data_IF_403259082902
#
_entry.id   IF_403259082902
#
_cell.length_a   1.000
_cell.length_b   1.000
_cell.length_c   1.000
_cell.angle_alpha   90.00
_cell.angle_beta   90.00
_cell.angle_gamma   90.00
#
_symmetry.space_group_name_H-M   'P 1'
#
loop_
_entity.id
_entity.type
_entity.pdbx_description
1 polymer ?
#
# COMPACT_ATOMS: atom_id res chain seq x y z
N UNK A 1 39.19 -35.98 44.36
CA UNK A 1 40.26 -35.37 45.98
C UNK A 1 41.42 -35.16 44.37
N UNK A 2 42.14 -34.44 44.96
CA UNK A 2 42.23 -33.00 45.59
C UNK A 2 42.95 -31.74 45.70
N UNK A 3 42.10 -30.73 44.96
CA UNK A 3 43.76 -29.49 45.65
C UNK A 3 44.12 -29.29 44.43
N UNK A 4 44.81 -28.20 43.63
CA UNK A 4 44.77 -26.49 44.39
C UNK A 4 45.69 -25.95 43.87
N UNK A 5 45.47 -24.54 42.85
CA UNK A 5 46.20 -23.31 42.42
C UNK A 5 45.80 -22.56 42.83
N UNK A 6 46.12 -22.12 44.47
CA UNK A 6 46.55 -20.63 44.69
C UNK A 6 47.63 -19.86 44.13
N UNK A 7 47.01 -18.57 43.01
CA UNK A 7 48.41 -18.28 42.69
C UNK A 7 48.81 -17.03 43.50
N UNK A 8 50.34 -16.77 43.64
CA UNK A 8 51.13 -15.90 44.33
C UNK A 8 51.95 -15.09 44.25
N UNK A 9 52.15 -13.67 44.14
CA UNK A 9 53.21 -13.37 44.02
C UNK A 9 53.73 -12.96 42.62
N UNK A 10 54.55 -11.99 42.53
CA UNK A 10 54.95 -10.48 42.71
C UNK A 10 55.52 -9.91 41.45
N UNK A 11 55.84 -8.55 41.93
CA UNK A 11 56.72 -7.51 41.59
C UNK A 11 58.03 -7.73 40.60
N UNK A 12 57.99 -6.46 39.34
CA UNK A 12 59.33 -5.49 39.31
C UNK A 12 59.92 -6.40 38.19
N UNK A 13 60.67 -5.41 37.23
CA UNK A 13 61.07 -5.04 36.26
C UNK A 13 61.32 -4.62 34.75
N UNK A 14 61.98 -3.34 35.64
CA UNK A 14 62.24 -2.42 34.68
C UNK A 14 64.08 -2.97 33.67
N UNK A 15 64.04 -2.64 32.53
CA UNK A 15 65.00 -1.37 32.40
C UNK A 15 64.98 -0.77 31.20
N UNK A 16 64.86 0.52 30.83
CA UNK A 16 65.70 1.24 30.06
C UNK A 16 66.38 0.83 28.73
N UNK A 17 65.61 1.46 27.69
CA UNK A 17 66.09 1.98 26.09
C UNK A 17 65.75 2.97 25.55
N UNK A 18 67.42 3.33 25.32
CA UNK A 18 67.44 5.00 25.10
C UNK A 18 66.92 5.73 23.72
N UNK A 19 66.51 6.83 23.30
CA UNK A 19 66.93 7.36 21.96
C UNK A 19 66.16 8.28 21.23
N UNK A 20 65.78 9.68 21.32
CA UNK A 20 65.55 10.38 20.33
C UNK A 20 64.45 11.47 20.31
N UNK A 21 64.92 12.82 20.62
CA UNK A 21 63.29 13.63 20.08
C UNK A 21 63.99 14.57 18.77
N UNK A 22 62.97 15.24 18.10
CA UNK A 22 61.96 15.85 18.39
C UNK A 22 60.97 15.94 17.63
N UNK A 23 60.04 17.11 17.08
CA UNK A 23 60.06 18.37 18.15
C UNK A 23 58.35 18.22 18.28
N UNK A 24 56.96 18.63 18.67
CA UNK A 24 56.10 19.32 19.13
C UNK A 24 54.91 19.94 17.73
N UNK A 25 54.10 19.48 17.55
CA UNK A 25 53.08 20.58 16.67
C UNK A 25 52.21 21.25 17.32
N UNK A 26 51.20 21.81 17.02
CA UNK A 26 50.63 23.10 18.03
C UNK A 26 49.13 22.43 17.87
N UNK A 27 48.42 22.78 18.77
CA UNK A 27 46.76 22.39 18.44
C UNK A 27 46.18 23.18 17.63
N UNK A 28 44.98 22.39 17.04
CA UNK A 28 44.06 23.01 15.74
C UNK A 28 43.51 24.42 16.32
N UNK A 29 43.44 25.58 15.52
CA UNK A 29 43.08 26.57 16.07
C UNK A 29 41.28 26.40 15.01
N UNK A 30 40.30 27.51 15.49
CA UNK A 30 39.32 27.58 15.17
C UNK A 30 39.32 28.86 14.47
N UNK A 31 38.49 28.80 13.01
CA UNK A 31 38.49 30.44 12.37
C UNK A 31 37.33 30.64 11.41
N UNK A 32 36.34 31.22 11.78
CA UNK A 32 35.31 31.75 11.19
C UNK A 32 35.78 32.58 9.71
N UNK A 33 34.84 32.35 8.67
CA UNK A 33 34.45 33.66 8.03
C UNK A 33 33.25 34.75 8.26
N UNK A 34 33.42 35.68 7.63
CA UNK A 34 32.41 37.19 8.06
C UNK A 34 31.32 37.54 7.70
N UNK A 35 30.71 38.01 8.23
CA UNK A 35 29.70 38.57 7.78
C UNK A 35 29.33 39.43 6.66
N UNK A 36 27.80 39.57 5.92
CA UNK A 36 27.59 40.36 5.04
C UNK A 36 26.01 39.69 4.65
N UNK A 37 24.95 41.10 4.15
CA UNK A 37 24.24 40.99 3.94
C UNK A 37 22.70 40.54 4.40
N UNK A 38 21.96 41.23 5.26
CA UNK A 38 20.65 41.32 5.04
C UNK A 38 19.57 40.50 6.00
N UNK A 39 18.64 40.52 6.78
CA UNK A 39 17.27 39.97 6.83
C UNK A 39 16.32 40.52 5.69
N UNK A 40 15.32 39.79 5.64
CA UNK A 40 14.35 40.31 4.85
C UNK A 40 13.35 41.43 6.02
N UNK A 41 12.71 42.40 5.45
CA UNK A 41 11.92 42.97 6.18
C UNK A 41 10.36 42.08 6.96
N UNK A 42 10.41 41.61 7.90
CA UNK A 42 8.63 41.80 8.25
C UNK A 42 7.89 42.93 7.89
N UNK A 43 7.17 42.75 6.72
CA UNK A 43 6.14 43.90 6.22
C UNK A 43 4.50 42.96 6.05
N UNK A 44 4.08 42.82 7.46
CA UNK A 44 2.64 42.60 7.32
C UNK A 44 1.96 43.10 6.49
N UNK A 45 1.48 42.86 4.98
CA UNK A 45 0.24 44.01 3.91
C UNK A 45 -1.05 42.90 3.70
N UNK A 46 -1.68 43.15 5.13
CA UNK A 46 -3.05 42.96 5.28
C UNK A 46 -3.78 43.25 3.74
N UNK A 47 -4.35 42.06 2.86
CA UNK A 47 -4.93 42.59 1.50
C UNK A 47 -6.29 42.78 2.39
N UNK A 48 -7.18 44.37 1.78
CA UNK A 48 -8.35 44.54 2.76
C UNK A 48 -9.52 43.65 2.41
N UNK A 49 -10.74 44.04 3.31
CA UNK A 49 -11.80 43.17 2.91
C UNK A 49 -12.46 43.99 2.12
N UNK A 50 -12.93 43.57 0.83
CA UNK A 50 -13.79 43.98 -0.06
C UNK A 50 -14.78 43.05 -0.51
N UNK A 51 -16.18 43.37 -1.08
CA UNK A 51 -16.68 42.45 -1.58
C UNK A 51 -17.21 42.51 -2.57
N UNK A 52 -17.28 41.60 -3.80
CA UNK A 52 -18.52 41.03 -4.52
C UNK A 52 -18.62 39.41 -4.94
N UNK A 53 -20.00 39.27 -4.43
CA UNK A 53 -20.26 37.81 -4.68
C UNK A 53 -20.91 38.20 -6.58
N UNK A 54 -20.32 36.87 -7.24
CA UNK A 54 -20.64 36.69 -8.76
C UNK A 54 -22.31 36.80 -8.74
N UNK A 55 -23.07 37.41 -9.79
CA UNK A 55 -24.58 37.18 -9.79
C UNK A 55 -24.53 35.70 -10.66
N UNK A 56 -25.87 35.11 -9.75
CA UNK A 56 -26.66 34.57 -10.60
C UNK A 56 -27.05 34.65 -11.66
N UNK A 57 -26.85 34.08 -12.99
CA UNK A 57 -27.46 34.11 -14.57
C UNK A 57 -27.22 32.79 -14.72
N UNK A 58 -28.46 31.94 -14.23
CA UNK A 58 -29.38 30.77 -15.24
C UNK A 58 -29.72 31.10 -16.54
N UNK A 59 -28.96 30.48 -17.63
CA UNK A 59 -29.16 30.35 -18.89
C UNK A 59 -29.38 28.71 -19.39
N UNK A 60 -30.70 28.58 -19.01
CA UNK A 60 -30.88 27.18 -19.96
C UNK A 60 -31.24 27.31 -21.35
N UNK A 61 -30.46 26.67 -22.23
CA UNK A 61 -31.34 26.43 -23.84
C UNK A 61 -32.28 25.33 -23.50
N UNK A 62 -33.72 26.10 -24.36
CA UNK A 62 -34.44 25.13 -24.23
C UNK A 62 -34.44 23.80 -25.58
N UNK A 63 -35.72 22.46 -23.86
CA UNK A 63 -35.86 21.30 -25.17
C UNK A 63 -36.81 21.87 -26.49
N UNK A 64 -36.87 21.42 -27.19
CA UNK A 64 -37.71 21.40 -28.79
C UNK A 64 -37.31 19.58 -29.82
N UNK A 65 -38.24 19.12 -29.95
CA UNK A 65 -38.76 17.92 -30.68
C UNK A 65 -38.28 17.99 -31.91
N UNK A 66 -38.37 17.35 -33.32
CA UNK A 66 -38.68 15.76 -33.47
C UNK A 66 -37.58 15.51 -35.06
N UNK A 67 -37.43 14.06 -35.07
CA UNK A 67 -36.84 13.99 -36.54
C UNK A 67 -37.47 13.64 -37.88
N UNK A 68 -36.70 13.28 -39.08
CA UNK A 68 -37.10 12.18 -39.88
C UNK A 68 -36.03 11.88 -40.80
N UNK A 69 -35.80 10.84 -41.96
CA UNK A 69 -36.38 9.56 -41.48
C UNK A 69 -35.04 8.46 -42.26
N UNK A 70 -35.54 7.21 -42.18
CA UNK A 70 -34.55 6.24 -42.83
C UNK A 70 -34.83 6.35 -44.13
N UNK A 71 -33.64 5.95 -44.96
CA UNK A 71 -33.39 5.84 -46.39
C UNK A 71 -31.91 4.78 -46.48
N UNK A 72 -32.66 3.49 -46.83
CA UNK A 72 -32.09 2.24 -47.24
C UNK A 72 -31.16 2.86 -48.76
N UNK A 73 -30.22 2.85 -49.38
CA UNK A 73 -30.28 1.75 -50.14
C UNK A 73 -28.55 1.73 -50.33
N UNK A 74 -28.61 0.11 -50.51
CA UNK A 74 -27.40 -0.37 -51.09
C UNK A 74 -27.24 -0.38 -52.89
N UNK A 75 -26.11 -1.09 -53.55
CA UNK A 75 -25.21 -2.06 -53.45
C UNK A 75 -23.61 -1.77 -53.79
N UNK A 76 -23.05 -2.98 -53.97
CA UNK A 76 -22.80 -4.11 -53.76
C UNK A 76 -21.37 -4.69 -54.36
N UNK A 77 -19.97 -4.53 -53.67
CA UNK A 77 -18.71 -5.36 -54.11
C UNK A 77 -18.06 -5.80 -52.98
N UNK A 78 -17.71 -7.33 -53.32
CA UNK A 78 -16.46 -7.81 -53.80
C UNK A 78 -15.86 -8.36 -52.48
N UNK A 79 -15.56 -9.77 -52.51
CA UNK A 79 -15.22 -10.33 -51.63
C UNK A 79 -13.18 -10.03 -52.41
N UNK A 80 -12.21 -9.90 -51.08
CA UNK A 80 -10.40 -10.17 -52.12
C UNK A 80 -10.53 -9.76 -50.34
N UNK A 81 -9.86 -10.74 -49.41
CA UNK A 81 -8.64 -10.72 -48.43
C UNK A 81 -7.63 -9.91 -49.01
N UNK A 82 -6.51 -9.22 -48.50
CA UNK A 82 -4.96 -9.39 -48.56
C UNK A 82 -5.11 -9.11 -47.00
N UNK A 83 -3.66 -9.16 -46.68
CA UNK A 83 -2.72 -10.03 -45.90
C UNK A 83 -2.65 -9.57 -44.43
N UNK A 84 -2.36 -9.94 -43.26
CA UNK A 84 -1.62 -9.41 -42.35
C UNK A 84 -0.32 -8.61 -42.85
N UNK A 85 -0.55 -7.38 -42.81
CA UNK A 85 1.17 -6.53 -42.93
C UNK A 85 0.80 -5.37 -41.73
N UNK A 86 1.47 -5.81 -40.63
CA UNK A 86 1.86 -4.72 -40.16
C UNK A 86 2.13 -3.20 -40.88
N UNK A 87 1.42 -2.32 -40.72
CA UNK A 87 1.40 -0.97 -40.48
C UNK A 87 1.36 0.07 -39.32
N UNK A 88 2.30 0.83 -38.96
CA UNK A 88 2.51 1.52 -37.57
C UNK A 88 1.42 2.93 -38.22
N UNK A 89 -0.04 3.21 -37.97
CA UNK A 89 -0.82 4.25 -37.89
C UNK A 89 -0.48 5.28 -37.05
N UNK A 90 0.44 5.97 -37.64
CA UNK A 90 1.18 7.38 -36.78
C UNK A 90 -0.50 7.77 -36.69
N UNK A 91 -0.68 8.09 -34.96
CA UNK A 91 -1.27 8.67 -34.21
C UNK A 91 -0.89 10.35 -34.74
N UNK A 92 -1.42 11.25 -35.16
CA UNK A 92 -0.88 12.37 -35.04
C UNK A 92 -1.13 12.74 -33.87
N UNK A 93 -0.01 13.57 -32.98
CA UNK A 93 0.14 14.12 -31.58
C UNK A 93 -0.93 14.73 -31.35
N UNK A 94 -1.55 14.26 -30.26
CA UNK A 94 -2.58 15.62 -29.59
C UNK A 94 -2.07 16.68 -29.36
N UNK A 95 -3.12 17.82 -29.98
CA UNK A 95 -3.38 19.00 -30.04
C UNK A 95 -1.89 19.12 -28.37
N UNK A 96 -0.94 19.36 -27.92
CA UNK A 96 -0.22 20.11 -27.06
C UNK A 96 -0.72 20.74 -26.62
N UNK A 97 -1.62 20.70 -25.32
CA UNK A 97 -2.37 21.51 -24.46
C UNK A 97 -1.76 22.85 -24.11
N UNK A 98 -1.69 23.97 -24.53
CA UNK A 98 -0.92 24.83 -24.03
C UNK A 98 -0.90 25.09 -22.40
N UNK A 99 0.53 24.89 -21.80
CA UNK A 99 0.90 25.37 -20.55
C UNK A 99 1.53 24.39 -19.51
N UNK A 100 2.42 23.64 -20.02
CA UNK A 100 2.89 22.52 -19.34
C UNK A 100 4.22 22.90 -19.55
N UNK A 101 5.23 22.54 -18.39
CA UNK A 101 6.69 22.51 -18.48
C UNK A 101 6.82 21.62 -19.21
N UNK A 102 8.28 21.56 -19.80
CA UNK A 102 9.14 20.18 -20.78
C UNK A 102 8.74 19.21 -19.74
N UNK A 103 7.97 18.54 -18.48
CA UNK A 103 8.83 17.25 -17.94
C UNK A 103 7.05 17.11 -16.94
N UNK A 104 5.86 17.75 -18.01
CA UNK A 104 4.70 16.72 -17.71
C UNK A 104 4.54 15.62 -17.85
N UNK A 105 3.85 14.42 -17.05
CA UNK A 105 3.66 13.52 -17.50
C UNK A 105 2.55 13.67 -18.29
N UNK A 106 2.10 12.89 -19.83
CA UNK A 106 1.14 12.89 -20.39
C UNK A 106 -0.12 12.36 -20.02
N UNK A 107 -1.73 13.18 -19.76
CA UNK A 107 -2.72 12.83 -19.40
C UNK A 107 -3.10 11.42 -19.61
N UNK A 108 -3.46 10.66 -18.29
CA UNK A 108 -3.77 9.27 -18.21
C UNK A 108 -4.82 9.12 -17.18
N UNK A 109 -5.80 8.45 -18.31
CA UNK A 109 -7.09 7.35 -17.38
C UNK A 109 -6.77 6.24 -16.66
N UNK A 110 -7.64 6.38 -15.59
CA UNK A 110 -7.09 5.10 -14.62
C UNK A 110 -6.65 3.69 -15.65
N UNK A 111 -6.38 3.16 -15.63
CA UNK A 111 -6.04 2.40 -16.21
C UNK A 111 -6.58 0.78 -15.94
N UNK A 112 -6.59 -0.51 -16.89
CA UNK A 112 -7.02 -1.13 -16.13
C UNK A 112 -6.41 -2.10 -15.33
N UNK A 113 -5.11 -2.16 -15.50
CA UNK A 113 -4.79 -2.79 -14.26
C UNK A 113 -4.93 -1.42 -12.44
N UNK A 114 -4.84 -0.87 -12.96
CA UNK A 114 -5.59 -0.26 -11.84
C UNK A 114 -6.92 -0.59 -10.98
N UNK A 115 -7.54 -0.61 -12.44
CA UNK A 115 -9.44 -0.42 -11.73
C UNK A 115 -9.49 -2.14 -11.63
N UNK A 116 -8.82 -3.43 -12.37
CA UNK A 116 -8.92 -4.50 -11.96
C UNK A 116 -8.09 -5.19 -10.52
N UNK A 117 -6.96 -4.28 -10.51
CA UNK A 117 -6.33 -4.61 -9.02
C UNK A 117 -6.80 -4.05 -8.04
N UNK A 118 -7.09 -2.74 -7.76
CA UNK A 118 -8.06 -2.56 -6.88
C UNK A 118 -9.42 -3.39 -6.31
N UNK A 119 -10.38 -4.00 -7.87
CA UNK A 119 -11.22 -4.68 -8.04
C UNK A 119 -10.83 -5.78 -6.92
N UNK A 120 -10.05 -6.62 -7.47
CA UNK A 120 -9.45 -7.96 -7.15
C UNK A 120 -8.98 -7.62 -4.97
N UNK A 121 -8.76 -6.85 -4.92
CA UNK A 121 -8.55 -6.53 -3.17
C UNK A 121 -9.61 -6.63 -2.82
N UNK A 122 -10.59 -5.19 -3.51
CA UNK A 122 -12.04 -4.99 -2.77
C UNK A 122 -12.57 -6.42 -2.31
N UNK A 123 -12.68 -7.78 -3.47
CA UNK A 123 -12.99 -8.79 -3.64
C UNK A 123 -12.74 -9.82 -2.85
N UNK A 124 -11.10 -9.90 -2.31
CA UNK A 124 -10.64 -10.30 -1.33
C UNK A 124 -10.60 -9.84 -0.35
N UNK A 125 -11.06 -8.49 -0.05
CA UNK A 125 -11.85 -7.94 1.54
C UNK A 125 -13.05 -8.55 1.74
N UNK A 126 -14.25 -8.85 0.65
CA UNK A 126 -15.31 -9.11 1.31
C UNK A 126 -15.33 -10.59 1.70
N UNK A 127 -14.31 -11.27 1.16
CA UNK A 127 -14.00 -12.57 1.26
C UNK A 127 -13.74 -12.81 2.41
N UNK A 128 -12.73 -11.82 2.66
CA UNK A 128 -12.34 -12.13 4.59
C UNK A 128 -13.77 -11.80 5.11
N UNK A 129 -14.37 -10.78 4.71
CA UNK A 129 -15.62 -10.19 5.61
C UNK A 129 -16.35 -11.20 6.02
N UNK A 130 -16.78 -12.03 5.04
CA UNK A 130 -17.23 -13.46 4.89
C UNK A 130 -17.11 -14.33 5.65
N UNK A 131 -15.65 -14.90 5.99
CA UNK A 131 -14.64 -15.50 6.38
C UNK A 131 -15.44 -15.10 8.03
N UNK A 132 -15.19 -14.00 7.98
CA UNK A 132 -14.75 -13.62 9.70
C UNK A 132 -16.54 -13.79 9.92
N UNK A 133 -17.54 -13.29 9.68
CA UNK A 133 -19.18 -13.51 9.66
C UNK A 133 -19.42 -14.76 10.08
N UNK A 134 -18.99 -15.96 9.47
CA UNK A 134 -18.94 -17.24 9.14
C UNK A 134 -18.38 -17.61 10.50
N UNK A 135 -17.29 -16.91 11.30
CA UNK A 135 -16.65 -17.45 12.62
C UNK A 135 -17.97 -17.02 13.84
N UNK A 136 -18.01 -15.29 13.36
CA UNK A 136 -19.34 -15.32 14.57
C UNK A 136 -20.70 -15.94 14.40
N UNK A 137 -21.23 -16.43 13.55
CA UNK A 137 -22.08 -17.30 13.28
C UNK A 137 -21.98 -18.65 13.80
N UNK A 138 -21.17 -19.10 13.23
CA UNK A 138 -20.79 -20.26 13.86
C UNK A 138 -19.93 -20.63 15.41
N UNK A 139 -19.93 -19.68 15.76
CA UNK A 139 -19.07 -19.31 17.40
C UNK A 139 -18.56 -20.80 17.68
N UNK A 140 -19.80 -21.78 17.89
CA UNK A 140 -19.86 -22.97 19.09
C UNK A 140 -18.43 -23.74 18.34
N UNK A 141 -18.94 -24.32 17.28
CA UNK A 141 -18.07 -24.88 16.30
C UNK A 141 -16.69 -24.45 16.11
N UNK A 142 -16.35 -22.91 15.63
CA UNK A 142 -14.71 -22.39 16.14
C UNK A 142 -14.61 -22.50 17.97
N UNK A 143 -15.40 -22.59 18.50
CA UNK A 143 -14.67 -22.62 19.63
C UNK A 143 -14.17 -24.21 20.26
N UNK A 144 -15.01 -24.79 19.95
CA UNK A 144 -14.55 -26.78 19.63
C UNK A 144 -13.41 -26.77 18.73
N UNK A 145 -13.55 -26.07 18.11
CA UNK A 145 -12.24 -26.48 17.02
C UNK A 145 -10.89 -25.77 17.69
N UNK A 146 -10.82 -24.36 18.39
CA UNK A 146 -10.09 -23.85 18.90
C UNK A 146 -9.53 -24.34 19.74
N UNK A 147 -10.19 -25.01 20.96
CA UNK A 147 -10.13 -26.08 21.84
C UNK A 147 -9.06 -27.19 22.07
N UNK A 148 -9.47 -28.04 20.68
CA UNK A 148 -9.21 -28.98 20.46
C UNK A 148 -7.73 -29.23 19.76
N UNK A 149 -7.77 -27.63 19.29
CA UNK A 149 -6.55 -27.32 18.89
C UNK A 149 -5.22 -26.78 20.07
N UNK A 150 -5.63 -25.99 20.64
CA UNK A 150 -5.22 -25.67 21.96
C UNK A 150 -4.98 -26.51 22.80
N UNK A 151 -5.59 -27.67 23.26
CA UNK A 151 -5.35 -29.04 23.61
C UNK A 151 -3.99 -29.77 23.09
N UNK A 152 -3.83 -29.83 21.69
CA UNK A 152 -2.78 -30.07 21.01
C UNK A 152 -1.37 -29.65 21.58
N UNK A 153 -1.64 -28.42 21.34
CA UNK A 153 -0.46 -27.43 21.38
C UNK A 153 -0.07 -27.43 23.23
N UNK A 154 -1.42 -26.95 23.62
CA UNK A 154 -0.89 -27.11 25.80
C UNK A 154 -0.67 -28.34 26.59
N UNK A 155 -1.14 -29.46 25.60
CA UNK A 155 -0.81 -30.69 26.40
C UNK A 155 0.77 -30.72 26.51
N UNK A 156 1.81 -29.98 25.54
CA UNK A 156 2.89 -30.14 26.02
C UNK A 156 3.79 -29.20 27.25
N UNK A 157 2.83 -28.24 27.58
CA UNK A 157 3.32 -27.12 28.32
C UNK A 157 1.91 -27.20 29.75
N UNK A 158 2.12 -27.70 30.45
CA UNK A 158 1.28 -27.79 31.79
C UNK A 158 1.39 -26.69 32.24
N UNK A 159 0.21 -25.66 31.66
CA UNK A 159 -0.44 -24.40 32.88
C UNK A 159 -1.25 -24.69 33.79
N UNK A 160 -0.30 -25.16 34.61
CA UNK A 160 -1.51 -25.38 36.12
C UNK A 160 -2.43 -24.03 36.14
N UNK A 161 -3.72 -23.39 35.70
CA UNK A 161 -4.69 -22.63 37.08
C UNK A 161 -5.32 -21.55 35.81
N UNK A 162 -4.87 -22.23 34.41
CA UNK A 162 -5.86 -21.58 33.21
C UNK A 162 -6.79 -22.31 32.70
N UNK A 163 -8.14 -21.65 32.57
CA UNK A 163 -8.89 -22.55 32.35
C UNK A 163 -8.89 -22.54 30.68
N UNK A 164 -8.84 -23.47 29.88
CA UNK A 164 -8.60 -23.61 28.53
C UNK A 164 -10.02 -23.02 27.75
N UNK A 165 -11.31 -23.18 28.19
CA UNK A 165 -12.37 -22.25 27.32
C UNK A 165 -12.32 -21.04 27.46
N UNK A 166 -11.80 -20.48 28.58
CA UNK A 166 -11.89 -19.11 29.05
C UNK A 166 -10.43 -18.45 28.07
N UNK A 167 -9.45 -19.06 27.81
CA UNK A 167 -8.13 -19.17 26.89
C UNK A 167 -8.72 -19.09 25.44
N UNK A 168 -9.21 -20.28 25.07
CA UNK A 168 -10.08 -20.34 23.17
C UNK A 168 -10.86 -19.19 23.50
N UNK A 169 -11.54 -18.42 23.99
CA UNK A 169 -12.68 -17.94 24.30
C UNK A 169 -11.97 -15.85 23.65
N UNK A 170 -11.01 -16.24 24.80
CA UNK A 170 -10.49 -14.68 24.95
C UNK A 170 -9.40 -14.88 23.20
N UNK A 171 -8.82 -15.97 22.79
CA UNK A 171 -8.13 -15.85 21.26
C UNK A 171 -8.83 -15.73 20.34
N UNK A 172 -10.47 -16.13 20.56
CA UNK A 172 -11.45 -15.83 19.37
C UNK A 172 -11.70 -14.49 19.31
N UNK A 173 -12.04 -13.74 20.54
CA UNK A 173 -12.40 -12.22 20.92
C UNK A 173 -11.70 -11.55 19.81
N UNK A 174 -10.53 -11.78 20.68
CA UNK A 174 -8.96 -11.23 20.26
C UNK A 174 -9.03 -10.94 18.79
N UNK A 175 -8.87 -12.44 18.26
CA UNK A 175 -8.45 -12.76 16.72
C UNK A 175 -9.52 -12.34 15.92
N UNK A 176 -10.91 -11.93 16.53
CA UNK A 176 -12.23 -11.52 15.76
C UNK A 176 -12.18 -9.93 15.48
N UNK A 177 -11.80 -9.21 17.00
CA UNK A 177 -11.22 -7.97 17.14
C UNK A 177 -10.02 -7.48 16.02
N UNK A 178 -9.26 -8.53 16.19
CA UNK A 178 -8.32 -7.31 15.33
C UNK A 178 -8.27 -7.89 13.61
N UNK A 179 -9.06 -9.06 13.43
CA UNK A 179 -9.87 -9.17 12.09
C UNK A 179 -10.38 -7.92 11.58
N UNK A 180 -11.20 -7.38 12.06
CA UNK A 180 -12.29 -6.34 12.27
C UNK A 180 -11.45 -5.04 11.72
N UNK A 181 -10.70 -4.96 12.98
CA UNK A 181 -9.67 -3.70 12.67
C UNK A 181 -8.70 -3.50 11.32
N UNK A 182 -8.35 -5.02 10.97
CA UNK A 182 -7.50 -4.94 9.50
C UNK A 182 -8.52 -4.97 8.50
N UNK A 183 -9.88 -5.35 8.96
CA UNK A 183 -10.34 -4.82 7.03
C UNK A 183 -10.88 -3.26 7.28
N UNK A 184 -11.24 -2.74 8.13
CA UNK A 184 -11.94 -1.05 8.65
C UNK A 184 -10.68 -0.75 7.70
N UNK A 185 -9.05 -0.82 7.99
CA UNK A 185 -7.55 -0.58 7.57
C UNK A 185 -7.46 -0.52 5.91
N UNK A 186 -7.68 -1.78 5.82
CA UNK A 186 -7.66 -2.37 4.64
C UNK A 186 -8.28 -1.80 3.40
N UNK A 187 -9.94 -1.61 3.98
CA UNK A 187 -10.90 -0.70 3.19
C UNK A 187 -10.26 0.68 3.24
N UNK A 188 -10.19 1.57 4.30
CA UNK A 188 -9.80 2.54 3.98
C UNK A 188 -8.11 3.02 3.50
N UNK A 189 -7.42 1.54 3.19
CA UNK A 189 -5.92 2.01 2.20
C UNK A 189 -6.24 1.94 0.73
N UNK A 190 -7.39 1.02 0.29
CA UNK A 190 -8.23 0.80 -0.56
C UNK A 190 -8.90 1.65 -1.13
N UNK A 191 -9.54 2.87 -0.58
CA UNK A 191 -10.20 3.93 -1.04
C UNK A 191 -8.76 4.69 -1.26
N UNK A 192 -7.66 5.18 -0.51
CA UNK A 192 -6.84 5.77 -0.55
C UNK A 192 -6.02 5.19 -1.94
N UNK A 193 -6.20 4.28 -2.58
CA UNK A 193 -5.32 3.20 -3.47
C UNK A 193 -6.13 3.76 -4.64
N UNK A 194 -7.61 4.18 -4.66
CA UNK A 194 -8.08 3.88 -5.44
C UNK A 194 -8.01 5.79 -5.97
N UNK A 195 -8.14 6.67 -5.18
CA UNK A 195 -7.93 7.97 -5.33
C UNK A 195 -6.60 8.33 -5.80
N UNK A 196 -5.41 7.62 -6.19
CA UNK A 196 -3.64 8.09 -6.59
C UNK A 196 -3.41 7.95 -5.42
N UNK A 197 -3.18 7.89 -4.24
CA UNK A 197 -2.23 7.63 -3.09
C UNK A 197 -1.10 6.79 -3.18
N UNK A 198 -0.09 7.21 -3.55
CA UNK A 198 0.78 6.54 -3.36
C UNK A 198 1.68 5.21 -2.59
N UNK A 199 1.42 6.04 -1.24
CA UNK A 199 1.83 6.07 0.26
C UNK A 199 0.83 3.99 0.21
N UNK A 200 -0.38 4.62 -0.23
CA UNK A 200 -1.79 3.48 0.57
C UNK A 200 -1.41 1.87 -0.69
N UNK A 201 -1.03 2.37 -2.09
CA UNK A 201 -0.57 1.45 -2.48
C UNK A 201 0.46 0.24 -1.86
N UNK A 202 1.67 1.42 -1.70
CA UNK A 202 2.84 -0.03 -0.92
C UNK A 202 2.02 -0.18 0.38
N UNK A 203 1.37 0.29 0.96
CA UNK A 203 1.11 -0.29 2.51
C UNK A 203 0.18 -1.63 2.27
N UNK A 204 -1.08 -1.34 0.85
CA UNK A 204 -1.68 -3.01 0.20
C UNK A 204 -0.50 -3.75 -0.48
N UNK A 205 0.62 -3.63 -0.47
CA UNK A 205 1.50 -4.52 -1.41
C UNK A 205 2.10 -5.25 -0.06
N UNK A 206 2.60 -4.80 0.85
CA UNK A 206 2.98 -4.95 2.04
C UNK A 206 2.40 -6.00 3.07
N UNK A 207 0.78 -5.17 3.10
CA UNK A 207 0.18 -6.70 3.71
C UNK A 207 -0.63 -7.34 2.91
N UNK A 208 -0.58 -7.46 1.32
CA UNK A 208 -1.13 -8.35 0.34
C UNK A 208 0.36 -9.44 0.33
N UNK A 209 1.58 -8.62 0.44
CA UNK A 209 2.56 -9.61 0.55
C UNK A 209 2.84 -10.13 1.70
N UNK A 210 2.63 -10.23 3.05
CA UNK A 210 2.45 -10.38 4.13
C UNK A 210 1.18 -11.97 4.35
N UNK A 211 0.43 -11.54 3.90
CA UNK A 211 -0.69 -12.03 3.53
C UNK A 211 -0.62 -13.34 2.84
N UNK A 212 -0.26 -13.50 1.64
CA UNK A 212 0.35 -13.80 0.82
C UNK A 212 1.22 -15.35 1.27
N UNK A 213 2.17 -14.55 2.13
CA UNK A 213 3.40 -15.43 2.97
C UNK A 213 2.49 -15.97 4.33
N UNK A 214 1.71 -15.77 4.86
CA UNK A 214 1.69 -16.33 6.11
C UNK A 214 0.56 -17.12 6.11
N UNK A 215 -0.72 -16.77 5.16
CA UNK A 215 -1.85 -17.59 4.67
C UNK A 215 -1.89 -18.16 4.38
N UNK A 216 -0.72 -19.17 3.75
CA UNK A 216 -0.98 -20.83 2.36
C UNK A 216 -0.72 -21.78 3.99
N UNK A 217 0.18 -21.30 5.03
CA UNK A 217 0.67 -21.91 5.97
C UNK A 217 -0.67 -22.20 7.42
N UNK A 218 -1.69 -21.23 6.92
CA UNK A 218 -2.76 -21.46 8.42
C UNK A 218 -3.58 -21.97 7.25
N UNK A 219 -3.69 -22.00 5.84
CA UNK A 219 -5.09 -22.58 5.46
C UNK A 219 -4.90 -24.02 5.36
N UNK A 220 -3.21 -24.84 5.59
CA UNK A 220 -2.96 -26.05 5.24
C UNK A 220 -3.41 -26.95 6.52
N UNK A 221 -3.97 -26.50 7.62
CA UNK A 221 -4.49 -27.21 8.98
C UNK A 221 -6.09 -27.26 8.84
N UNK A 222 -6.47 -26.66 7.95
CA UNK A 222 -7.88 -26.62 7.78
C UNK A 222 -9.03 -26.26 8.77
N UNK A 223 -9.93 -25.25 8.30
CA UNK A 223 -10.99 -25.42 9.78
C UNK A 223 -11.91 -25.77 9.86
N UNK A 224 -12.87 -25.27 11.03
CA UNK A 224 -14.11 -26.13 11.28
C UNK A 224 -15.27 -26.52 10.10
N UNK A 225 -15.13 -25.24 9.07
CA UNK A 225 -15.70 -25.07 7.94
C UNK A 225 -15.31 -25.49 6.77
N UNK A 226 -14.98 -26.21 6.31
CA UNK A 226 -14.85 -26.16 4.49
C UNK A 226 -14.87 -25.28 3.28
N UNK A 227 -15.92 -24.84 3.86
CA UNK A 227 -16.22 -23.38 2.61
C UNK A 227 -15.51 -22.44 3.38
N UNK A 228 -15.28 -22.12 4.12
CA UNK A 228 -14.10 -20.91 5.09
C UNK A 228 -13.14 -21.30 4.26
N UNK A 229 -12.23 -22.31 4.35
CA UNK A 229 -10.93 -22.81 3.90
C UNK A 229 -10.87 -22.75 2.36
N UNK A 230 -11.89 -23.17 1.50
CA UNK A 230 -12.31 -22.78 0.50
C UNK A 230 -12.11 -21.66 -0.52
N UNK A 231 -12.83 -20.47 0.79
CA UNK A 231 -13.00 -19.30 0.91
C UNK A 231 -11.29 -18.73 0.72
N UNK A 232 -10.31 -18.83 1.44
CA UNK A 232 -9.23 -18.57 1.95
C UNK A 232 -8.44 -18.72 0.66
N UNK A 233 -8.27 -19.96 -0.15
CA UNK A 233 -7.87 -19.98 -0.93
C UNK A 233 -8.45 -19.39 -2.44
N UNK A 234 -9.27 -18.74 -2.51
CA UNK A 234 -9.76 -17.67 -3.22
C UNK A 234 -9.26 -15.83 -3.03
N UNK A 235 -9.19 -15.89 -1.68
CA UNK A 235 -8.58 -14.96 -1.18
C UNK A 235 -7.13 -14.68 -1.79
N UNK A 236 -6.30 -15.80 -1.12
CA UNK A 236 -5.28 -15.78 -1.89
C UNK A 236 -5.14 -15.38 -3.00
N UNK A 237 -5.62 -16.08 -3.64
CA UNK A 237 -5.44 -15.51 -5.23
C UNK A 237 -5.95 -14.00 -6.05
N UNK A 238 -7.25 -13.63 -5.41
CA UNK A 238 -7.51 -12.56 -5.28
C UNK A 238 -6.62 -11.28 -5.01
N UNK A 239 -6.04 -11.62 -3.91
CA UNK A 239 -4.62 -10.91 -3.23
C UNK A 239 -3.55 -10.81 -3.86
N UNK A 240 -3.43 -11.77 -4.87
CA UNK A 240 -1.89 -12.11 -5.35
C UNK A 240 -2.15 -11.02 -6.82
N UNK A 241 -3.76 -11.42 -7.37
CA UNK A 241 -3.83 -10.36 -8.37
C UNK A 241 -3.99 -9.21 -8.62
N UNK A 242 -4.25 -9.31 -7.32
CA UNK A 242 -4.57 -7.75 -6.81
C UNK A 242 -2.97 -6.38 -6.68
N UNK A 243 -2.31 -7.46 -6.12
CA UNK A 243 -1.10 -6.95 -5.93
C UNK A 243 0.06 -6.67 -7.39
N UNK A 244 -0.11 -7.58 -7.97
CA UNK A 244 0.63 -7.89 -9.02
C UNK A 244 0.22 -7.01 -10.18
N UNK A 245 -1.24 -6.90 -10.22
CA UNK A 245 -1.53 -6.13 -11.14
C UNK A 245 -1.58 -4.51 -10.82
N UNK A 246 -1.19 -4.19 -9.77
CA UNK A 246 -0.31 -2.75 -8.96
C UNK A 246 0.70 -2.56 -9.08
N UNK A 247 1.52 -3.35 -9.23
CA UNK A 247 2.45 -3.55 -9.41
C UNK A 247 2.75 -3.32 -11.28
N UNK A 248 1.98 -3.74 -12.18
CA UNK A 248 2.59 -3.18 -13.52
C UNK A 248 2.57 -1.75 -13.62
N UNK A 249 4.21 -1.94 -15.12
CA UNK A 249 3.89 -0.43 -15.31
C UNK A 249 2.70 0.74 -15.35
N UNK A 250 1.60 0.07 -16.12
CA UNK A 250 0.29 1.24 -16.25
C UNK A 250 0.02 1.39 -15.10
N UNK A 251 0.28 1.09 -13.83
CA UNK A 251 -0.01 1.05 -12.62
C UNK A 251 0.86 2.49 -12.16
N UNK A 252 2.47 1.69 -12.28
CA UNK A 252 3.39 3.10 -11.74
C UNK A 252 3.22 4.02 -12.49
N UNK A 253 2.97 4.30 -13.60
CA UNK A 253 2.81 5.96 -14.39
C UNK A 253 1.30 6.30 -14.01
N UNK A 254 0.61 5.84 -13.95
CA UNK A 254 -0.94 6.66 -13.03
C UNK A 254 -0.72 7.24 -12.30
N UNK A 255 0.05 6.53 -10.57
CA UNK A 255 0.04 6.67 -9.64
C UNK A 255 1.51 7.88 -9.54
N UNK A 256 2.04 8.29 -10.68
CA UNK A 256 3.06 9.12 -10.59
C UNK A 256 2.35 9.75 -11.81
N UNK A 257 1.40 10.36 -12.36
CA UNK A 257 0.92 11.12 -12.75
C UNK A 257 -0.18 11.91 -11.78
N UNK A 258 -0.89 11.13 -11.03
CA UNK A 258 -1.65 11.74 -9.56
C UNK A 258 -0.81 11.95 -8.47
N UNK A 259 0.44 11.60 -8.37
CA UNK A 259 1.68 12.60 -7.36
C UNK A 259 1.44 14.24 -8.15
N UNK A 260 1.89 13.84 -9.79
CA UNK A 260 2.31 15.16 -9.91
C UNK A 260 1.02 15.77 -10.40
N UNK A 261 0.12 15.53 -10.57
CA UNK A 261 -1.59 16.54 -10.90
C UNK A 261 -1.64 17.55 -9.55
N UNK A 262 -1.27 16.54 -7.90
CA UNK A 262 -1.65 16.90 -7.05
C UNK A 262 0.08 18.12 -6.30
N UNK A 263 0.62 18.24 -7.04
CA UNK A 263 1.89 18.95 -6.31
C UNK A 263 2.06 19.89 -7.05
N UNK A 264 0.75 19.76 -8.57
CA UNK A 264 1.02 21.17 -9.24
C UNK A 264 -0.46 21.51 -8.82
N UNK A 265 -0.94 21.53 -8.11
CA UNK A 265 -2.21 22.30 -8.05
C UNK A 265 -3.81 22.10 -8.80
N UNK A 266 -3.45 20.93 -9.44
CA UNK A 266 -4.35 20.78 -10.69
C UNK A 266 -5.45 19.05 -9.96
N UNK A 267 -5.24 18.81 -9.22
CA UNK A 267 -5.64 17.46 -9.01
C UNK A 267 -6.61 17.34 -8.15
#
# INVERSE_FOLDING_TARGET
MTAGQDDQHGEQGRPEGQGGQPPGWPPPQQGQPPYGQQPPPYGQQQPPYGQQPPPYGQQQPPYGQQPPPYGQQQPPHGQQQPPHGQQPYGYAPAPSSPGWGPDAPAPMERPLTVRAGIGALLAALVLSAVATAALLLNWQEFLDWTLAEAGNDLGATEIEGLDADAVAELTLQLGIAISIVILLLQLLFIWFAWNGRNWARIVLWVLGGITLLSTPFAGTSGGPLPFVTTLTWFQIVLTAVGVVLLALKPSNDWYRFRKWQRSTGQG
#
